data_IF_022422183586
#
_entry.id   IF_022422183586
#
_cell.length_a   1.000
_cell.length_b   1.000
_cell.length_c   1.000
_cell.angle_alpha   90.00
_cell.angle_beta   90.00
_cell.angle_gamma   90.00
#
_symmetry.space_group_name_H-M   'P 1'
#
loop_
_entity.id
_entity.type
_entity.pdbx_description
1 polymer ?
#
# COMPACT_ATOMS: atom_id res chain seq x y z
N UNK A 1 9.89 -3.09 6.64
CA UNK A 1 9.01 -3.85 5.90
C UNK A 1 7.64 -2.74 5.52
N UNK A 2 7.53 -2.37 4.59
CA UNK A 2 6.39 -1.09 4.44
C UNK A 2 4.72 -1.72 4.57
N UNK A 3 3.78 -0.95 4.48
CA UNK A 3 2.37 -1.54 4.57
C UNK A 3 1.91 -1.80 2.96
N UNK A 4 1.00 -2.71 2.58
CA UNK A 4 0.38 -2.72 1.67
C UNK A 4 -1.32 -2.73 1.16
N UNK A 5 -0.80 -2.21 -0.09
CA UNK A 5 -2.16 -2.08 -0.47
C UNK A 5 -2.78 -3.26 -0.54
N UNK A 6 -4.51 -3.05 -0.73
CA UNK A 6 -5.65 -4.47 -0.92
C UNK A 6 -5.19 -4.92 -2.51
N UNK A 7 -4.93 -4.31 -3.43
CA UNK A 7 -4.39 -4.19 -4.65
C UNK A 7 -3.14 -4.87 -4.91
N UNK A 8 -2.12 -4.27 -4.40
CA UNK A 8 -0.67 -4.92 -4.06
C UNK A 8 -0.55 -6.34 -3.37
N UNK A 9 -1.41 -6.66 -2.04
CA UNK A 9 -1.29 -7.85 -1.74
C UNK A 9 -1.82 -8.92 -2.39
N UNK A 10 -3.34 -8.92 -2.98
CA UNK A 10 -3.69 -9.67 -4.40
C UNK A 10 -2.74 -9.99 -5.63
N UNK A 11 -2.03 -8.79 -6.11
CA UNK A 11 -1.00 -8.64 -6.95
C UNK A 11 -0.04 -9.85 -6.55
N UNK A 12 0.71 -9.39 -5.03
CA UNK A 12 1.91 -10.29 -4.38
C UNK A 12 1.40 -11.60 -4.75
N UNK A 13 -0.06 -12.00 -4.23
CA UNK A 13 -0.16 -13.50 -3.63
C UNK A 13 -0.72 -14.52 -5.54
N UNK A 14 -1.00 -13.27 -6.27
CA UNK A 14 -1.28 -14.48 -6.99
C UNK A 14 -0.30 -14.28 -8.21
N UNK A 15 1.22 -13.31 -8.00
CA UNK A 15 2.67 -13.30 -9.05
C UNK A 15 2.87 -14.91 -8.68
N UNK A 16 3.26 -14.99 -10.01
CA UNK A 16 4.22 -16.24 -10.32
C UNK A 16 5.45 -16.18 -9.76
N UNK A 17 6.00 -15.07 -9.74
CA UNK A 17 7.16 -14.89 -8.94
C UNK A 17 6.98 -14.23 -7.33
N UNK A 18 5.42 -14.37 -7.20
CA UNK A 18 5.74 -14.11 -5.54
C UNK A 18 5.27 -15.53 -5.03
N UNK A 19 4.17 -15.80 -4.53
CA UNK A 19 3.30 -16.95 -3.69
C UNK A 19 2.21 -17.86 -5.19
N UNK A 20 2.03 -17.74 -6.03
CA UNK A 20 1.88 -18.38 -7.62
C UNK A 20 0.39 -18.84 -7.37
N UNK A 21 -0.78 -18.45 -6.37
CA UNK A 21 -1.80 -18.37 -5.71
C UNK A 21 -2.68 -18.14 -7.05
N UNK A 22 -3.95 -18.96 -7.72
CA UNK A 22 -4.78 -18.39 -8.20
C UNK A 22 -5.78 -17.06 -7.65
N UNK A 23 -5.58 -16.05 -9.02
CA UNK A 23 -6.10 -14.85 -8.55
C UNK A 23 -7.15 -14.73 -7.68
N UNK A 24 -8.45 -15.79 -8.60
CA UNK A 24 -9.07 -15.66 -7.69
C UNK A 24 -9.26 -16.16 -5.86
N UNK A 25 -8.36 -17.09 -5.68
CA UNK A 25 -8.50 -17.10 -4.41
C UNK A 25 -7.46 -16.18 -3.56
N UNK A 26 -6.68 -15.99 -4.19
CA UNK A 26 -6.12 -14.35 -3.65
C UNK A 26 -6.98 -13.19 -3.19
N UNK A 27 -7.81 -13.18 -3.92
CA UNK A 27 -9.19 -12.01 -3.96
C UNK A 27 -10.20 -12.53 -2.79
N UNK A 28 -10.88 -13.94 -2.78
CA UNK A 28 -10.96 -14.78 -1.48
C UNK A 28 -10.59 -14.77 -0.46
N UNK A 29 -9.18 -14.83 -0.29
CA UNK A 29 -8.21 -14.18 0.94
C UNK A 29 -8.36 -13.13 1.51
N UNK A 30 -7.87 -12.19 0.72
CA UNK A 30 -7.71 -10.85 1.13
C UNK A 30 -9.51 -9.88 1.39
N UNK A 31 -10.22 -10.26 0.58
CA UNK A 31 -11.69 -10.03 1.15
C UNK A 31 -12.30 -10.50 1.79
N UNK A 32 -11.45 -11.68 2.79
CA UNK A 32 -12.02 -12.48 3.94
C UNK A 32 -10.86 -11.82 5.82
N UNK A 33 -10.32 -11.17 5.43
CA UNK A 33 -9.31 -10.60 6.26
C UNK A 33 -9.77 -8.80 6.84
N UNK A 34 -10.09 -8.95 7.93
CA UNK A 34 -9.87 -7.45 8.68
C UNK A 34 -8.74 -6.69 8.77
N UNK A 35 -8.54 -5.59 7.79
CA UNK A 35 -7.52 -4.91 7.43
C UNK A 35 -7.39 -3.33 7.92
N UNK A 36 -6.83 -2.76 8.48
CA UNK A 36 -7.22 -1.01 8.49
C UNK A 36 -6.07 -0.69 7.11
N UNK A 37 -6.81 -0.80 6.20
CA UNK A 37 -5.75 -0.45 4.63
C UNK A 37 -5.07 1.45 4.79
N UNK A 38 -6.04 2.17 6.19
CA UNK A 38 -5.66 3.29 5.42
C UNK A 38 -4.26 3.34 7.04
N UNK A 39 -4.08 2.63 8.15
CA UNK A 39 -2.68 2.03 8.68
C UNK A 39 -2.19 1.77 7.79
N UNK A 40 -2.41 0.72 6.33
CA UNK A 40 -1.12 0.02 5.43
C UNK A 40 -0.68 1.17 4.87
N UNK A 41 -1.14 2.17 4.12
CA UNK A 41 -0.81 3.09 4.01
C UNK A 41 0.19 4.31 4.35
N UNK A 42 -0.27 4.30 5.47
CA UNK A 42 0.46 5.44 6.42
C UNK A 42 1.64 4.33 6.90
N UNK A 43 1.97 2.78 7.04
CA UNK A 43 3.32 2.42 7.37
C UNK A 43 3.72 2.50 6.21
N UNK A 44 3.14 2.67 4.76
CA UNK A 44 4.29 2.81 3.96
C UNK A 44 4.92 3.99 3.37
N UNK A 45 3.95 5.19 3.59
CA UNK A 45 4.17 6.28 3.58
C UNK A 45 5.63 6.88 4.14
N UNK A 46 5.64 6.36 5.81
CA UNK A 46 7.09 6.37 6.77
C UNK A 46 8.07 5.64 6.11
N UNK A 47 7.66 4.55 5.59
CA UNK A 47 8.85 3.89 4.67
C UNK A 47 9.56 4.36 3.81
N UNK A 48 9.01 5.13 3.02
CA UNK A 48 9.79 6.03 1.57
C UNK A 48 9.94 7.04 2.28
N UNK A 49 9.56 7.85 3.57
CA UNK A 49 10.49 9.11 4.08
C UNK A 49 11.57 8.57 5.32
N UNK A 50 11.72 7.44 5.38
CA UNK A 50 13.15 7.00 6.35
C UNK A 50 14.19 6.49 5.04
N UNK A 51 13.66 6.29 4.00
CA UNK A 51 14.62 5.85 2.32
C UNK A 51 15.46 7.39 1.97
N UNK A 52 14.74 8.21 1.85
CA UNK A 52 15.11 9.20 1.40
C UNK A 52 14.54 10.63 1.54
N UNK A 53 13.03 10.76 2.28
CA UNK A 53 12.50 11.95 2.41
C UNK A 53 11.43 11.97 0.74
N UNK A 54 10.57 12.23 0.94
CA UNK A 54 9.56 12.68 -0.22
C UNK A 54 8.75 13.49 0.07
N UNK A 55 8.10 14.94 -0.58
CA UNK A 55 7.07 15.33 -0.06
C UNK A 55 6.22 15.03 -0.21
N UNK A 56 5.23 15.35 0.86
CA UNK A 56 3.47 15.10 0.86
C UNK A 56 2.74 14.55 -0.46
N UNK A 57 3.38 15.52 -1.79
CA UNK A 57 2.57 15.41 -2.86
C UNK A 57 3.39 14.52 -3.57
N UNK A 58 4.69 13.97 -3.39
CA UNK A 58 5.37 12.83 -3.63
C UNK A 58 4.45 11.46 -2.96
N UNK A 59 4.50 11.68 -1.96
CA UNK A 59 4.01 10.31 -1.66
C UNK A 59 2.56 9.76 -1.65
N UNK A 60 1.85 11.08 -2.19
CA UNK A 60 0.31 10.58 -2.42
C UNK A 60 0.30 10.66 -4.15
N UNK A 61 0.98 10.24 -4.31
CA UNK A 61 1.58 10.15 -5.97
C UNK A 61 1.91 8.42 -6.07
N UNK A 62 3.06 8.46 -5.43
CA UNK A 62 4.04 7.47 -5.43
C UNK A 62 3.17 6.17 -4.49
N UNK A 63 2.33 6.58 -3.84
CA UNK A 63 1.33 5.76 -2.74
C UNK A 63 0.54 5.21 -4.13
N UNK A 64 -0.29 6.04 -4.79
CA UNK A 64 -1.10 5.71 -5.75
C UNK A 64 -0.84 5.14 -6.83
N UNK A 65 0.05 5.45 -7.67
CA UNK A 65 0.73 5.14 -8.39
C UNK A 65 -0.09 3.69 -9.14
N UNK A 66 -0.31 3.66 -10.00
CA UNK A 66 -0.25 2.02 -10.50
C UNK A 66 0.66 1.40 -10.95
N UNK A 67 2.06 2.08 -10.82
CA UNK A 67 3.40 0.98 -10.98
C UNK A 67 4.00 1.01 -9.46
N UNK A 68 3.39 2.13 -8.22
CA UNK A 68 3.94 2.02 -7.51
C UNK A 68 2.80 1.08 -6.47
N UNK A 69 2.42 1.35 -5.16
CA UNK A 69 1.86 1.44 -4.18
C UNK A 69 0.29 0.44 -4.43
N UNK A 70 -0.31 1.18 -5.46
CA UNK A 70 -1.71 1.06 -5.91
C UNK A 70 -2.50 1.00 -4.60
N UNK A 71 -2.73 1.91 -4.01
CA UNK A 71 -3.25 2.79 -2.84
C UNK A 71 -4.40 2.85 -3.50
N UNK A 72 -5.96 3.03 -2.74
CA UNK A 72 -6.93 4.01 -3.25
C UNK A 72 -6.56 5.27 -3.21
N UNK A 73 -7.20 6.55 -3.79
CA UNK A 73 -6.10 7.51 -3.56
C UNK A 73 -6.62 8.26 -1.99
N UNK A 74 -7.55 7.60 -1.82
CA UNK A 74 -8.30 8.26 -0.36
C UNK A 74 -7.14 7.65 0.90
N UNK A 75 -7.05 6.55 0.50
CA UNK A 75 -5.73 5.71 1.25
C UNK A 75 -4.16 6.24 1.16
N UNK A 76 -3.84 7.15 -0.16
CA UNK A 76 -2.77 7.02 -0.55
C UNK A 76 -2.32 8.82 0.56
N UNK A 77 -3.65 9.59 0.53
CA UNK A 77 -3.95 11.41 0.75
C UNK A 77 -3.64 10.69 2.40
N UNK A 78 -4.67 9.79 3.01
CA UNK A 78 -4.74 9.66 4.40
C UNK A 78 -2.94 9.35 4.58
N UNK A 79 -2.97 8.08 4.17
CA UNK A 79 -1.43 7.83 4.55
C UNK A 79 0.44 8.65 4.49
N UNK A 80 -0.07 9.02 2.94
CA UNK A 80 0.72 10.53 3.42
C UNK A 80 0.99 11.61 4.18
N UNK A 81 -0.39 11.96 4.44
CA UNK A 81 -1.15 13.35 5.88
C UNK A 81 -1.22 12.29 7.22
N UNK A 82 -0.97 11.48 7.50
CA UNK A 82 -0.38 10.69 8.96
C UNK A 82 1.40 10.59 9.06
N UNK A 83 1.61 10.16 8.10
CA UNK A 83 3.12 10.51 7.71
C UNK A 83 2.90 12.46 7.83
N UNK A 84 3.81 13.01 7.41
CA UNK A 84 4.06 14.42 7.35
C UNK A 84 3.44 15.12 8.73
N UNK A 85 2.92 14.78 9.46
CA UNK A 85 1.82 15.02 11.40
C UNK A 85 2.08 13.98 12.16
N UNK A 86 3.18 13.02 11.94
CA UNK A 86 3.49 11.92 13.20
C UNK A 86 4.98 11.44 13.04
N UNK A 87 5.40 12.47 12.60
CA UNK A 87 7.38 11.98 12.46
C UNK A 87 7.80 13.31 12.83
#
# INVERSE_FOLDING_TARGET
MGGMSKKGLIDQLSSPYGEGFDRADAKFAVNHITVNWNHQAALSAESYLEMGGMSESALIDQLHSPYGEQFTLKQARYGAHYAYTHH
#
